data_IF_045247878905
#
_entry.id   IF_045247878905
#
_cell.length_a   1.000
_cell.length_b   1.000
_cell.length_c   1.000
_cell.angle_alpha   90.00
_cell.angle_beta   90.00
_cell.angle_gamma   90.00
#
_symmetry.space_group_name_H-M   'P 1'
#
loop_
_entity.id
_entity.type
_entity.pdbx_description
1 polymer ?
#
# COMPACT_ATOMS: atom_id res chain seq x y z
N UNK A 1 -34.38 -5.75 -2.10
CA UNK A 1 -32.94 -6.05 -2.91
C UNK A 1 -32.10 -6.62 -1.80
N UNK A 2 -31.62 -7.98 -1.14
CA UNK A 2 -30.89 -8.14 -0.30
C UNK A 2 -29.61 -8.68 -1.00
N UNK A 3 -28.52 -8.05 0.24
CA UNK A 3 -26.91 -7.96 -0.02
C UNK A 3 -27.02 -9.26 -0.15
N UNK A 4 -25.79 -9.72 -0.68
CA UNK A 4 -25.29 -11.18 -1.11
C UNK A 4 -24.11 -11.10 -0.47
N UNK A 5 -23.46 -11.65 1.02
CA UNK A 5 -22.06 -11.96 1.73
C UNK A 5 -21.49 -12.54 0.52
N UNK A 6 -20.00 -12.48 -0.05
CA UNK A 6 -18.95 -12.95 -0.54
C UNK A 6 -17.88 -13.13 0.58
N UNK A 7 -18.26 -13.87 1.45
CA UNK A 7 -16.53 -14.21 2.22
C UNK A 7 -15.67 -15.17 1.84
N UNK A 8 -14.40 -14.20 1.71
CA UNK A 8 -13.21 -15.06 1.74
C UNK A 8 -13.10 -16.43 1.26
N UNK A 9 -12.28 -16.36 0.16
CA UNK A 9 -11.14 -17.54 -0.85
C UNK A 9 -10.21 -16.96 -1.04
N UNK A 10 -9.31 -16.56 -1.07
CA UNK A 10 -7.86 -16.46 -1.58
C UNK A 10 -6.78 -16.63 -0.54
N UNK A 11 -6.13 -17.44 0.47
CA UNK A 11 -5.10 -17.61 0.99
C UNK A 11 -4.38 -18.84 0.13
N UNK A 12 -3.96 -19.03 -1.00
CA UNK A 12 -2.58 -20.10 -0.76
C UNK A 12 -1.93 -19.57 -1.87
N UNK A 13 -0.64 -19.54 -2.28
CA UNK A 13 0.15 -19.58 -3.17
C UNK A 13 0.16 -18.77 -4.12
N UNK A 14 1.14 -17.62 -4.42
CA UNK A 14 2.40 -17.56 -5.33
C UNK A 14 3.67 -17.09 -4.86
N UNK A 15 4.66 -17.56 -4.42
CA UNK A 15 6.06 -17.62 -4.62
C UNK A 15 7.00 -16.57 -3.65
N UNK A 16 7.74 -16.82 -2.38
CA UNK A 16 8.26 -16.76 -1.93
C UNK A 16 9.53 -16.51 -2.63
N UNK A 17 9.60 -15.16 -2.87
CA UNK A 17 11.27 -14.70 -3.12
C UNK A 17 12.53 -15.50 -2.23
N UNK A 18 12.73 -15.84 -3.60
CA UNK A 18 14.26 -15.95 -2.94
C UNK A 18 15.04 -16.40 -1.41
N UNK A 19 15.37 -17.81 -0.69
CA UNK A 19 15.87 -17.92 0.35
C UNK A 19 17.57 -17.43 -0.59
N UNK A 20 17.86 -16.46 -0.17
CA UNK A 20 19.34 -16.43 -0.18
C UNK A 20 19.89 -17.17 1.36
N UNK A 21 20.59 -18.17 0.84
CA UNK A 21 21.17 -19.25 1.67
C UNK A 21 22.58 -18.53 2.29
N UNK A 22 23.06 -18.13 2.91
CA UNK A 22 23.92 -17.51 4.33
C UNK A 22 25.12 -18.37 3.60
N UNK A 23 26.40 -17.76 3.46
CA UNK A 23 28.02 -18.59 2.68
C UNK A 23 28.33 -19.78 3.94
N UNK A 24 27.78 -19.63 4.98
CA UNK A 24 28.29 -20.78 5.70
C UNK A 24 27.40 -21.93 5.87
N UNK A 25 26.05 -21.60 5.18
CA UNK A 25 25.09 -22.82 4.60
C UNK A 25 25.26 -23.26 4.02
N UNK A 26 26.10 -22.94 2.56
CA UNK A 26 26.09 -23.19 1.36
C UNK A 26 27.59 -24.31 1.77
N UNK A 27 28.62 -23.49 2.32
CA UNK A 27 29.90 -24.72 3.26
C UNK A 27 29.82 -25.72 3.84
N UNK A 28 28.43 -25.97 4.70
CA UNK A 28 27.72 -26.80 5.11
C UNK A 28 26.77 -27.89 5.05
N UNK A 29 26.47 -27.26 3.61
CA UNK A 29 25.79 -28.60 2.82
C UNK A 29 26.97 -28.83 1.28
N UNK A 30 27.90 -28.13 1.26
CA UNK A 30 28.84 -28.84 0.15
C UNK A 30 29.92 -29.71 1.39
N UNK A 31 30.24 -29.60 2.15
CA UNK A 31 30.94 -30.82 3.28
C UNK A 31 29.56 -31.87 3.10
N UNK A 32 28.44 -31.65 3.87
CA UNK A 32 27.34 -32.67 3.54
C UNK A 32 27.54 -33.64 2.70
N UNK A 33 27.16 -32.55 1.20
CA UNK A 33 27.17 -33.35 0.04
C UNK A 33 28.29 -34.57 -0.31
N UNK A 34 29.80 -33.70 -0.16
CA UNK A 34 30.61 -34.34 -0.07
C UNK A 34 30.74 -36.26 0.71
N UNK A 35 30.91 -35.61 1.77
CA UNK A 35 30.64 -36.64 3.02
C UNK A 35 29.58 -37.78 2.20
N UNK A 36 28.25 -37.42 1.99
CA UNK A 36 27.54 -38.69 1.60
C UNK A 36 27.62 -38.89 -0.03
N UNK A 37 28.42 -38.70 -0.32
CA UNK A 37 29.11 -39.21 -1.58
C UNK A 37 29.57 -40.05 -1.76
N UNK A 38 30.78 -40.13 -0.50
CA UNK A 38 31.83 -40.76 -0.49
C UNK A 38 33.07 -40.51 -0.84
N UNK A 39 33.41 -39.12 -1.35
CA UNK A 39 34.12 -38.36 -1.92
C UNK A 39 35.28 -38.35 -0.75
N UNK A 40 35.10 -37.83 0.29
CA UNK A 40 35.83 -37.55 1.11
C UNK A 40 37.05 -38.77 1.36
N UNK A 41 35.92 -40.26 1.82
CA UNK A 41 37.09 -41.07 2.04
C UNK A 41 38.06 -41.21 0.82
N UNK A 42 37.61 -41.28 -0.18
CA UNK A 42 38.34 -41.28 -1.34
C UNK A 42 39.48 -40.16 -1.44
N UNK A 43 39.70 -39.13 -1.21
CA UNK A 43 40.35 -37.97 -0.86
C UNK A 43 41.30 -38.13 0.29
N UNK A 44 41.02 -38.78 0.99
CA UNK A 44 41.76 -38.93 2.31
C UNK A 44 42.54 -40.33 2.45
N UNK A 45 41.88 -40.72 1.14
CA UNK A 45 42.81 -42.32 1.11
C UNK A 45 44.26 -41.63 -0.20
N UNK A 46 43.84 -40.79 -0.77
CA UNK A 46 44.78 -40.41 -1.68
C UNK A 46 45.83 -39.63 -1.48
N UNK A 47 45.55 -38.49 -0.59
CA UNK A 47 46.23 -38.34 0.30
C UNK A 47 47.45 -38.68 1.18
N UNK A 48 46.83 -39.51 1.56
CA UNK A 48 47.38 -41.12 2.97
C UNK A 48 48.39 -41.54 1.95
N UNK A 49 48.45 -42.19 0.68
CA UNK A 49 48.77 -42.51 -0.07
C UNK A 49 50.09 -42.12 -0.51
N UNK A 50 49.86 -40.59 -1.11
CA UNK A 50 50.87 -39.93 -1.25
C UNK A 50 51.94 -39.34 -0.42
N UNK A 51 51.43 -39.55 1.04
CA UNK A 51 52.59 -39.34 2.19
C UNK A 51 53.32 -40.09 2.32
N UNK A 52 52.59 -41.72 2.29
CA UNK A 52 53.55 -42.71 2.43
C UNK A 52 54.25 -43.09 1.19
N UNK A 53 53.78 -42.67 -0.07
CA UNK A 53 54.63 -42.64 -0.86
C UNK A 53 56.33 -41.52 -0.79
N UNK A 54 55.76 -40.43 -0.41
CA UNK A 54 57.19 -39.12 -0.14
C UNK A 54 57.70 -39.68 1.46
N UNK A 55 57.40 -41.18 2.07
CA UNK A 55 58.73 -41.83 3.16
C UNK A 55 58.85 -42.96 3.19
N UNK A 56 58.27 -43.09 1.44
CA UNK A 56 59.03 -44.59 1.47
C UNK A 56 59.95 -45.05 0.12
N UNK A 57 60.97 -43.96 -0.09
CA UNK A 57 62.00 -44.03 -0.96
C UNK A 57 63.24 -43.51 -0.48
N UNK A 58 64.16 -43.79 -0.55
CA UNK A 58 64.86 -44.89 -0.08
C UNK A 58 66.09 -44.60 0.20
N UNK A 59 66.92 -44.78 1.65
CA UNK A 59 67.89 -44.44 2.62
C UNK A 59 68.62 -45.69 3.16
N UNK A 60 67.80 -46.62 3.30
CA UNK A 60 68.24 -47.85 3.75
C UNK A 60 68.14 -49.35 3.42
N UNK A 61 68.17 -49.73 2.32
CA UNK A 61 68.05 -50.93 1.55
C UNK A 61 69.66 -51.30 1.10
N UNK A 62 70.81 -51.15 2.37
CA UNK A 62 71.76 -52.15 2.03
C UNK A 62 71.25 -53.45 3.04
N UNK A 63 71.69 -54.72 2.01
CA UNK A 63 71.83 -55.75 2.51
C UNK A 63 72.85 -56.26 3.18
N UNK A 64 73.00 -56.58 4.80
CA UNK A 64 73.79 -57.32 5.42
C UNK A 64 73.39 -58.25 6.15
N UNK A 65 73.76 -59.07 5.35
CA UNK A 65 73.67 -60.51 6.25
C UNK A 65 74.88 -60.76 6.69
N UNK A 66 75.10 -60.48 8.59
CA UNK A 66 76.05 -60.90 9.11
C UNK A 66 76.90 -62.23 8.86
N UNK A 67 77.76 -62.11 8.37
CA UNK A 67 78.91 -63.10 7.80
C UNK A 67 79.58 -63.66 9.35
N UNK A 68 79.18 -64.69 10.24
CA UNK A 68 79.89 -64.76 11.27
C UNK A 68 81.52 -65.29 11.12
N UNK A 69 81.78 -64.61 11.80
CA UNK A 69 83.38 -64.86 12.60
C UNK A 69 83.73 -65.68 13.15
N UNK A 70 84.11 -66.73 13.03
CA UNK A 70 84.42 -67.82 14.27
C UNK A 70 86.32 -66.97 15.33
N UNK A 71 85.24 -66.48 15.97
CA UNK A 71 86.76 -66.25 16.91
C UNK A 71 86.94 -66.99 18.12
N UNK A 72 88.06 -67.75 18.00
CA UNK A 72 88.36 -68.74 19.04
C UNK A 72 88.96 -68.40 20.37
N UNK A 73 87.27 -67.82 20.94
CA UNK A 73 87.42 -67.20 22.77
C UNK A 73 86.60 -68.52 23.03
N UNK A 74 87.48 -68.75 24.30
CA UNK A 74 86.66 -69.48 24.74
C UNK A 74 84.98 -69.08 25.23
N UNK A 75 83.92 -70.43 25.25
CA UNK A 75 82.22 -69.60 25.38
C UNK A 75 81.75 -69.09 25.82
N UNK A 76 82.21 -69.72 27.41
CA UNK A 76 82.15 -68.91 28.81
C UNK A 76 82.39 -66.88 28.77
N UNK A 77 83.35 -66.47 27.67
CA UNK A 77 83.71 -65.13 27.91
C UNK A 77 82.46 -64.46 26.80
N UNK A 78 82.35 -65.24 26.00
CA UNK A 78 81.63 -64.85 24.80
C UNK A 78 80.16 -64.61 25.93
N UNK A 79 79.64 -65.02 26.39
CA UNK A 79 78.84 -65.63 27.64
C UNK A 79 78.43 -64.64 28.39
N UNK A 80 79.77 -64.49 29.16
CA UNK A 80 79.75 -63.32 30.12
C UNK A 80 79.48 -61.70 29.83
N UNK A 81 80.33 -61.78 28.46
CA UNK A 81 80.47 -60.35 27.43
C UNK A 81 78.86 -60.18 27.48
N UNK A 82 78.20 -61.37 26.68
CA UNK A 82 76.54 -61.19 26.05
C UNK A 82 76.04 -60.60 27.76
N UNK A 83 75.89 -61.42 28.99
CA UNK A 83 75.32 -61.12 30.14
C UNK A 83 75.79 -59.67 30.61
N UNK A 84 76.73 -58.84 30.70
CA UNK A 84 77.22 -57.50 30.81
C UNK A 84 76.56 -56.43 29.89
N UNK A 85 75.98 -56.81 28.61
CA UNK A 85 75.45 -55.98 27.79
C UNK A 85 74.29 -56.02 27.89
N UNK A 86 73.83 -57.01 27.91
CA UNK A 86 72.20 -57.52 28.74
C UNK A 86 71.77 -56.73 30.11
N UNK A 87 72.32 -56.90 31.16
CA UNK A 87 72.24 -56.55 32.61
C UNK A 87 72.30 -54.94 32.14
N UNK A 88 73.03 -54.30 31.35
CA UNK A 88 73.30 -52.93 31.12
C UNK A 88 71.79 -52.26 30.29
N UNK A 89 71.50 -52.95 29.59
CA UNK A 89 70.00 -52.74 28.33
C UNK A 89 69.03 -53.00 29.80
N UNK A 90 68.95 -53.58 30.22
CA UNK A 90 68.04 -53.84 30.85
C UNK A 90 68.17 -52.48 32.08
N UNK A 91 69.12 -52.22 32.90
CA UNK A 91 69.38 -50.97 33.78
C UNK A 91 69.00 -49.78 32.99
N UNK A 92 69.16 -49.65 32.23
CA UNK A 92 68.61 -48.70 31.40
C UNK A 92 67.39 -48.25 30.89
N UNK A 93 66.46 -49.49 30.85
CA UNK A 93 65.40 -49.65 30.22
C UNK A 93 64.86 -49.77 28.80
N UNK A 94 66.52 -50.21 27.69
CA UNK A 94 66.34 -50.11 26.60
C UNK A 94 64.98 -51.44 26.17
N UNK A 95 64.46 -51.87 26.60
CA UNK A 95 63.43 -52.91 26.54
C UNK A 95 63.65 -53.32 24.69
N UNK A 96 63.41 -52.20 23.91
CA UNK A 96 63.39 -52.84 22.67
C UNK A 96 64.89 -53.33 22.26
N UNK A 97 66.10 -52.61 22.48
CA UNK A 97 67.31 -53.17 22.11
C UNK A 97 67.85 -54.42 23.15
N UNK A 98 66.90 -54.70 24.03
CA UNK A 98 67.29 -55.80 24.53
C UNK A 98 66.35 -56.84 24.40
N UNK A 99 65.29 -56.55 23.84
CA UNK A 99 64.43 -57.64 22.97
C UNK A 99 64.92 -58.27 21.74
N UNK A 100 65.66 -57.54 20.88
CA UNK A 100 65.90 -58.00 19.82
C UNK A 100 67.62 -58.42 20.11
N UNK A 101 68.82 -57.84 21.03
CA UNK A 101 69.96 -58.65 21.48
C UNK A 101 69.68 -59.97 22.07
N UNK A 102 68.98 -60.84 23.01
CA UNK A 102 68.81 -61.95 23.37
C UNK A 102 68.63 -63.16 22.06
N UNK A 103 67.76 -62.49 21.10
CA UNK A 103 67.80 -63.79 19.90
C UNK A 103 69.16 -63.70 19.07
N UNK A 104 69.66 -62.50 18.69
CA UNK A 104 70.77 -62.28 17.46
C UNK A 104 71.95 -62.62 18.45
N UNK A 105 72.04 -62.55 20.24
CA UNK A 105 73.63 -63.13 20.33
C UNK A 105 73.56 -64.38 21.02
N UNK A 106 72.42 -65.16 20.85
CA UNK A 106 72.08 -66.79 21.21
C UNK A 106 72.16 -66.40 22.70
N UNK A 107 71.59 -65.19 23.37
CA UNK A 107 72.12 -65.40 24.93
C UNK A 107 70.47 -65.81 25.18
N UNK A 108 70.07 -67.55 26.16
CA UNK A 108 69.08 -67.15 26.58
C UNK A 108 68.90 -66.54 28.02
N UNK A 109 67.95 -66.39 28.29
CA UNK A 109 67.33 -65.51 29.15
C UNK A 109 67.87 -66.48 30.61
N UNK A 110 68.42 -67.76 30.80
CA UNK A 110 68.31 -68.48 31.81
C UNK A 110 69.84 -68.35 32.04
N UNK A 111 70.49 -68.32 30.81
CA UNK A 111 71.77 -68.74 31.04
C UNK A 111 72.41 -67.25 31.21
N UNK A 112 72.07 -66.07 31.65
CA UNK A 112 72.48 -64.83 31.91
C UNK A 112 73.12 -64.91 32.95
N UNK A 113 74.35 -64.72 33.24
CA UNK A 113 75.41 -64.86 34.17
C UNK A 113 75.02 -63.97 35.65
N UNK A 114 74.70 -64.15 36.76
CA UNK A 114 74.75 -63.36 37.42
C UNK A 114 76.36 -62.43 38.13
N UNK A 115 75.65 -61.06 38.53
CA UNK A 115 76.64 -60.24 38.98
C UNK A 115 77.66 -61.09 39.76
N UNK A 116 77.19 -62.34 40.26
CA UNK A 116 78.13 -62.90 41.48
C UNK A 116 78.97 -63.70 40.97
N UNK A 117 78.15 -64.05 39.60
CA UNK A 117 78.60 -65.43 38.60
C UNK A 117 79.72 -64.72 37.36
N UNK A 118 80.03 -63.66 37.40
CA UNK A 118 80.40 -62.46 36.58
C UNK A 118 82.04 -62.05 37.44
N UNK A 119 81.65 -61.85 38.60
CA UNK A 119 82.70 -61.56 39.78
C UNK A 119 83.31 -62.61 39.68
N UNK A 120 83.22 -63.86 39.86
CA UNK A 120 83.71 -65.01 40.09
C UNK A 120 84.88 -65.54 38.55
N UNK A 121 84.07 -65.59 37.55
CA UNK A 121 84.94 -65.79 36.40
C UNK A 121 86.26 -64.41 36.10
N UNK A 122 85.96 -63.39 36.87
CA UNK A 122 87.19 -62.33 36.55
C UNK A 122 88.08 -62.49 37.76
N UNK A 123 87.79 -63.76 38.81
CA UNK A 123 88.69 -63.78 39.88
C UNK A 123 88.90 -62.75 41.16
N UNK A 124 87.50 -61.81 40.90
CA UNK A 124 87.75 -61.03 42.13
C UNK A 124 87.15 -61.63 43.17
N UNK A 125 87.64 -61.44 44.18
CA UNK A 125 87.98 -62.45 45.59
C UNK A 125 86.86 -61.51 46.15
N UNK A 126 85.80 -62.56 46.76
CA UNK A 126 84.52 -61.97 47.85
C UNK A 126 84.64 -61.31 49.11
N UNK A 127 86.30 -61.81 49.69
CA UNK A 127 86.75 -60.90 50.59
C UNK A 127 87.25 -59.28 50.27
N UNK A 128 87.05 -58.84 48.86
CA UNK A 128 88.14 -57.57 48.86
C UNK A 128 86.65 -56.27 48.80
N UNK A 129 87.33 -55.23 49.21
CA UNK A 129 86.70 -54.17 49.77
C UNK A 129 85.85 -53.51 47.81
N UNK A 130 86.32 -53.82 47.06
CA UNK A 130 85.86 -53.37 45.75
C UNK A 130 84.74 -54.75 45.44
N UNK A 131 84.74 -55.70 45.77
CA UNK A 131 83.35 -56.77 45.73
C UNK A 131 82.45 -56.25 46.24
N UNK A 132 82.62 -55.68 48.18
CA UNK A 132 81.65 -55.24 48.82
C UNK A 132 80.91 -53.86 48.16
N UNK A 133 81.62 -53.00 47.75
CA UNK A 133 81.23 -51.97 46.91
C UNK A 133 79.89 -51.60 46.00
N UNK A 134 80.61 -53.33 44.95
CA UNK A 134 80.21 -53.10 43.69
C UNK A 134 78.63 -53.87 43.97
N UNK A 135 77.91 -54.73 44.86
CA UNK A 135 77.16 -55.43 45.59
C UNK A 135 76.06 -54.33 46.46
N UNK A 136 76.58 -53.14 47.03
CA UNK A 136 76.11 -52.21 48.17
C UNK A 136 75.37 -51.26 47.04
N UNK A 137 75.72 -50.87 46.55
CA UNK A 137 74.72 -49.53 45.57
C UNK A 137 73.99 -49.02 45.34
N UNK A 138 72.65 -49.83 46.13
CA UNK A 138 71.42 -49.90 46.29
C UNK A 138 71.05 -47.72 47.13
N UNK A 139 71.31 -47.64 47.94
CA UNK A 139 71.15 -47.06 49.21
C UNK A 139 70.84 -45.64 49.00
N UNK A 140 71.37 -45.33 47.45
CA UNK A 140 71.27 -43.41 46.40
C UNK A 140 69.75 -43.69 46.21
N UNK A 141 69.39 -44.69 45.69
CA UNK A 141 67.87 -44.52 45.20
C UNK A 141 66.62 -43.85 46.21
N UNK A 142 66.82 -44.44 47.31
CA UNK A 142 66.06 -44.47 48.22
C UNK A 142 66.24 -42.96 48.51
N UNK A 143 67.20 -42.26 49.23
CA UNK A 143 66.88 -40.70 48.99
C UNK A 143 66.36 -39.85 48.15
N UNK A 144 66.44 -40.31 46.45
CA UNK A 144 65.56 -39.95 45.88
C UNK A 144 64.23 -39.83 45.42
N UNK A 145 63.59 -40.84 46.00
CA UNK A 145 62.24 -41.23 46.57
C UNK A 145 61.53 -40.20 47.69
N UNK A 146 62.47 -39.92 48.85
CA UNK A 146 62.01 -39.05 49.89
C UNK A 146 62.04 -37.40 49.27
N UNK A 147 62.98 -37.39 48.67
CA UNK A 147 63.08 -36.05 48.30
C UNK A 147 61.43 -35.96 47.30
N UNK A 148 61.30 -36.62 46.60
CA UNK A 148 60.23 -36.59 45.69
C UNK A 148 58.66 -36.19 46.17
N UNK A 149 58.72 -37.02 47.67
CA UNK A 149 57.22 -37.41 48.49
C UNK A 149 57.45 -35.65 49.07
N UNK A 150 58.43 -35.46 49.76
CA UNK A 150 58.62 -33.86 50.18
C UNK A 150 58.15 -32.61 49.05
N UNK A 151 58.55 -32.88 47.63
CA UNK A 151 58.15 -32.16 46.95
C UNK A 151 56.39 -32.49 46.99
N UNK A 152 56.23 -33.76 46.18
CA UNK A 152 54.47 -34.06 46.33
C UNK A 152 53.55 -33.15 47.30
N UNK A 153 54.68 -33.32 48.89
CA UNK A 153 53.06 -32.64 50.04
C UNK A 153 53.54 -31.69 49.96
N UNK A 154 54.42 -31.02 49.16
CA UNK A 154 54.52 -29.34 49.45
C UNK A 154 54.17 -28.99 48.27
N UNK A 155 53.76 -29.55 47.13
CA UNK A 155 52.78 -28.73 45.93
C UNK A 155 51.21 -29.44 46.21
N UNK A 156 50.70 -30.18 46.85
CA UNK A 156 49.76 -30.64 47.91
C UNK A 156 49.08 -29.43 48.67
N UNK A 157 49.37 -28.88 49.16
CA UNK A 157 49.19 -27.48 50.17
C UNK A 157 49.13 -26.22 49.57
N UNK A 158 49.22 -26.60 48.11
CA UNK A 158 49.24 -25.16 47.07
C UNK A 158 48.18 -25.47 46.29
N UNK A 159 47.43 -26.57 46.59
CA UNK A 159 46.39 -26.84 45.47
C UNK A 159 44.90 -25.77 46.12
N UNK A 160 44.78 -25.52 47.32
CA UNK A 160 43.72 -24.38 48.10
C UNK A 160 44.29 -23.19 47.27
N UNK A 161 45.36 -22.85 46.85
CA UNK A 161 45.84 -21.57 46.09
C UNK A 161 44.56 -21.76 44.61
N UNK A 162 44.93 -22.92 44.36
CA UNK A 162 44.52 -22.82 43.00
C UNK A 162 42.53 -22.39 42.84
N UNK A 163 42.25 -23.02 44.35
CA UNK A 163 40.54 -22.90 44.02
C UNK A 163 40.63 -21.86 44.56
N UNK A 164 40.91 -20.60 45.29
CA UNK A 164 40.72 -18.95 45.37
C UNK A 164 41.35 -18.28 43.96
N UNK A 165 42.23 -18.77 42.92
CA UNK A 165 42.36 -17.97 41.27
C UNK A 165 41.48 -18.71 40.78
N UNK A 166 40.31 -20.05 40.69
CA UNK A 166 39.24 -20.00 39.96
C UNK A 166 38.32 -18.95 40.60
N UNK A 167 37.86 -19.05 41.58
CA UNK A 167 36.94 -18.00 41.95
C UNK A 167 36.92 -16.42 41.65
N UNK A 168 38.09 -16.17 41.55
CA UNK A 168 38.60 -15.09 41.11
C UNK A 168 38.39 -14.77 39.51
N UNK A 169 39.13 -15.77 39.14
CA UNK A 169 38.51 -16.06 37.14
C UNK A 169 37.05 -15.87 36.95
N UNK A 170 36.32 -16.87 37.70
CA UNK A 170 34.93 -16.69 37.57
C UNK A 170 34.24 -15.02 37.60
N UNK A 171 34.50 -14.88 38.53
CA UNK A 171 34.33 -12.94 39.01
C UNK A 171 34.68 -11.74 37.96
N UNK A 172 35.73 -12.52 37.59
CA UNK A 172 36.49 -11.70 36.14
C UNK A 172 35.98 -11.44 35.30
N UNK A 173 35.49 -12.91 34.92
CA UNK A 173 34.06 -13.01 33.55
C UNK A 173 33.05 -12.78 33.62
N UNK A 174 32.58 -12.50 34.99
CA UNK A 174 31.43 -12.16 35.14
C UNK A 174 31.31 -10.78 35.24
N UNK A 175 32.28 -9.77 35.35
CA UNK A 175 32.60 -8.47 35.15
C UNK A 175 32.83 -7.99 33.70
N UNK A 176 33.88 -9.08 33.34
CA UNK A 176 33.88 -8.71 31.36
C UNK A 176 32.18 -9.09 30.89
N UNK A 177 31.72 -10.19 31.14
CA UNK A 177 30.13 -10.45 30.86
C UNK A 177 29.33 -8.74 31.28
N UNK A 178 29.39 -8.64 32.26
CA UNK A 178 28.08 -7.42 32.39
C UNK A 178 28.76 -6.02 32.17
N UNK A 179 30.15 -6.01 31.63
CA UNK A 179 30.29 -4.78 30.88
C UNK A 179 29.94 -4.68 29.54
N UNK A 180 29.90 -6.07 29.01
CA UNK A 180 29.65 -6.67 27.57
C UNK A 180 28.57 -6.46 27.40
N UNK A 181 27.39 -6.76 27.67
CA UNK A 181 25.91 -6.53 28.10
C UNK A 181 25.71 -4.98 28.19
N UNK A 182 26.35 -4.62 28.99
CA UNK A 182 25.70 -2.78 29.30
C UNK A 182 26.17 -2.71 28.20
N UNK A 183 27.28 -2.51 27.23
CA UNK A 183 27.89 -1.82 25.98
C UNK A 183 26.93 -2.39 25.09
N UNK A 184 26.50 -3.60 25.20
CA UNK A 184 25.30 -3.92 23.92
C UNK A 184 23.65 -3.39 23.90
N UNK A 185 23.69 -3.95 25.33
CA UNK A 185 22.26 -3.20 25.54
C UNK A 185 22.41 -1.63 25.75
N UNK A 186 23.14 -0.67 25.71
CA UNK A 186 23.88 0.66 25.17
C UNK A 186 23.27 0.98 23.89
N UNK A 187 24.07 0.13 22.80
CA UNK A 187 24.59 0.22 21.65
C UNK A 187 23.14 0.15 21.20
N UNK A 188 22.09 -1.16 21.30
CA UNK A 188 20.81 -1.66 21.26
C UNK A 188 20.06 -0.33 21.38
N UNK A 189 20.17 0.15 22.51
CA UNK A 189 19.00 1.73 22.58
C UNK A 189 20.09 2.61 21.88
N UNK A 190 20.45 2.97 21.47
CA UNK A 190 20.93 4.09 20.39
C UNK A 190 20.77 3.83 19.35
N UNK A 191 20.62 2.75 18.85
CA UNK A 191 20.02 2.25 17.74
C UNK A 191 18.82 2.10 17.34
N UNK A 192 18.15 1.93 18.08
CA UNK A 192 16.67 1.92 18.52
C UNK A 192 16.29 3.57 18.29
N UNK A 193 16.84 4.44 18.89
CA UNK A 193 16.55 5.96 18.99
C UNK A 193 16.70 6.29 17.33
N UNK A 194 18.35 6.11 16.98
CA UNK A 194 18.36 6.45 15.80
C UNK A 194 16.78 6.13 14.79
N UNK A 195 17.09 4.79 14.82
CA UNK A 195 15.53 4.28 13.85
C UNK A 195 14.69 4.46 13.91
N UNK A 196 13.91 4.75 15.68
CA UNK A 196 12.92 6.10 15.46
C UNK A 196 12.74 7.28 14.97
N UNK A 197 14.13 8.04 15.04
CA UNK A 197 14.19 9.41 14.84
C UNK A 197 14.09 9.34 13.14
N UNK A 198 14.60 8.61 12.59
CA UNK A 198 14.63 8.53 11.24
C UNK A 198 13.06 7.98 10.99
N UNK A 199 12.56 7.40 10.80
CA UNK A 199 11.36 6.58 10.82
C UNK A 199 10.29 7.59 10.98
N UNK A 200 10.57 8.80 12.01
CA UNK A 200 9.35 9.44 12.54
C UNK A 200 9.68 10.95 11.10
N UNK A 201 10.78 11.32 11.30
CA UNK A 201 11.44 12.21 9.97
C UNK A 201 10.46 12.07 8.41
N UNK A 202 10.88 10.36 8.14
CA UNK A 202 10.50 10.10 7.07
C UNK A 202 9.17 9.95 7.10
N UNK A 203 8.31 9.65 8.04
CA UNK A 203 7.00 9.71 7.96
C UNK A 203 6.38 11.44 8.39
N UNK A 204 7.12 11.84 8.85
CA UNK A 204 6.75 13.43 8.81
C UNK A 204 7.00 14.51 7.67
N UNK A 205 8.06 13.98 6.69
CA UNK A 205 7.85 14.77 5.49
C UNK A 205 6.95 13.56 4.34
N UNK A 206 6.98 12.55 4.60
CA UNK A 206 5.86 11.71 3.79
C UNK A 206 4.33 12.83 3.89
N UNK A 207 3.86 12.72 5.17
CA UNK A 207 2.33 13.57 5.61
C UNK A 207 2.28 15.08 5.46
N UNK A 208 3.66 15.96 5.42
CA UNK A 208 3.51 16.92 4.49
C UNK A 208 3.91 17.14 3.73
N UNK A 209 4.00 16.38 2.52
CA UNK A 209 4.25 16.17 1.11
C UNK A 209 2.83 15.81 0.59
N UNK A 210 2.08 14.72 1.34
CA UNK A 210 0.66 14.88 1.27
C UNK A 210 -0.16 15.80 1.33
N UNK A 211 -0.22 16.43 2.71
CA UNK A 211 -1.03 17.86 2.92
C UNK A 211 -0.75 19.09 2.10
N UNK A 212 0.13 18.86 1.66
CA UNK A 212 0.63 20.11 0.19
C UNK A 212 0.01 19.65 -0.95
N UNK A 213 0.26 18.40 -1.42
CA UNK A 213 -0.96 18.22 -2.20
C UNK A 213 -2.03 17.92 -2.22
N UNK A 214 -2.62 18.11 -1.30
CA UNK A 214 -4.05 18.10 -0.77
C UNK A 214 -4.64 19.39 -1.12
N UNK A 215 -3.65 19.97 0.01
CA UNK A 215 -3.54 21.43 -0.41
C UNK A 215 -4.06 22.07 -1.64
N UNK A 216 -2.86 21.68 -2.31
CA UNK A 216 -2.95 22.20 -3.98
C UNK A 216 -4.26 22.08 -4.43
N UNK A 217 -4.61 20.40 -4.57
CA UNK A 217 -5.79 19.30 -5.49
C UNK A 217 -7.04 20.76 -4.72
N UNK A 218 -6.88 20.74 -3.35
CA UNK A 218 -8.59 21.42 -2.95
C UNK A 218 -8.61 23.11 -3.76
N UNK A 219 -7.63 23.79 -3.60
CA UNK A 219 -7.22 25.11 -4.29
C UNK A 219 -7.60 25.00 -5.31
N UNK A 220 -7.09 23.99 -6.15
CA UNK A 220 -7.45 24.07 -7.96
C UNK A 220 -9.03 23.41 -8.23
N UNK A 221 -9.35 22.66 -7.44
CA UNK A 221 -10.67 22.43 -7.30
C UNK A 221 -11.99 23.05 -7.02
N UNK A 222 -11.63 24.11 -5.80
CA UNK A 222 -12.10 25.09 -5.37
C UNK A 222 -12.29 26.24 -6.18
N UNK A 223 -11.17 27.02 -7.12
CA UNK A 223 -11.10 27.26 -8.43
C UNK A 223 -11.97 27.27 -9.40
N UNK A 224 -12.14 25.97 -9.60
CA UNK A 224 -12.50 25.14 -11.17
C UNK A 224 -14.44 25.43 -10.94
N UNK A 225 -14.72 25.14 -9.52
CA UNK A 225 -15.77 25.21 -8.97
C UNK A 225 -16.28 26.46 -8.87
N UNK A 226 -15.14 27.53 -8.54
CA UNK A 226 -15.54 28.70 -8.44
C UNK A 226 -16.14 30.18 -10.07
N UNK A 227 -15.20 28.66 -10.87
CA UNK A 227 -15.04 29.53 -12.22
C UNK A 227 -16.55 29.24 -13.02
N UNK A 228 -16.59 28.27 -12.78
CA UNK A 228 -18.17 27.28 -12.95
C UNK A 228 -18.71 28.33 -12.67
N UNK A 229 -19.60 28.65 -11.38
CA UNK A 229 -20.51 29.18 -10.77
C UNK A 229 -20.56 30.77 -11.20
N UNK A 230 -19.46 31.33 -11.57
CA UNK A 230 -19.35 32.04 -12.07
C UNK A 230 -20.03 32.96 -13.44
N UNK A 231 -19.08 31.86 -14.37
CA UNK A 231 -19.90 31.65 -15.33
C UNK A 231 -21.61 30.97 -15.99
N UNK A 232 -21.97 30.47 -14.89
CA UNK A 232 -23.13 30.20 -14.89
C UNK A 232 -24.12 31.50 -14.26
N UNK A 233 -23.85 32.41 -13.68
CA UNK A 233 -24.21 33.35 -12.77
C UNK A 233 -24.25 34.60 -14.05
N UNK A 234 -22.86 34.61 -14.58
CA UNK A 234 -23.26 35.59 -15.64
C UNK A 234 -24.04 34.95 -16.86
N UNK A 235 -24.07 34.05 -17.23
CA UNK A 235 -25.33 33.43 -18.36
C UNK A 235 -26.45 33.50 -17.71
N UNK A 236 -26.52 33.28 -16.97
CA UNK A 236 -27.91 33.73 -15.83
C UNK A 236 -28.69 35.05 -16.38
N UNK A 237 -27.52 36.64 -15.41
CA UNK A 237 -27.49 37.26 -15.77
C UNK A 237 -28.15 38.15 -17.10
N UNK A 238 -27.14 37.58 -18.35
CA UNK A 238 -27.42 38.17 -19.52
C UNK A 238 -28.71 37.55 -20.50
N UNK A 239 -29.33 36.11 -19.76
CA UNK A 239 -30.61 35.44 -20.38
C UNK A 239 -31.34 36.74 -19.43
N UNK A 240 -31.69 36.84 -18.00
CA UNK A 240 -32.96 37.63 -17.59
C UNK A 240 -32.05 39.40 -18.14
N UNK A 241 -31.46 39.61 -18.04
CA UNK A 241 -31.44 41.44 -19.06
C UNK A 241 -32.38 41.01 -20.26
N UNK A 242 -31.94 40.03 -21.23
CA UNK A 242 -33.04 39.78 -22.49
C UNK A 242 -34.20 39.83 -22.11
N UNK A 243 -34.27 38.91 -21.32
CA UNK A 243 -36.52 39.25 -20.66
C UNK A 243 -36.42 40.48 -20.92
N UNK A 244 -35.94 40.67 -19.96
CA UNK A 244 -36.64 41.87 -19.10
C UNK A 244 -36.39 43.07 -20.33
N UNK A 245 -35.65 43.05 -20.70
CA UNK A 245 -35.29 44.35 -22.40
C UNK A 245 -37.32 43.58 -22.78
N UNK A 246 -37.33 42.35 -23.61
CA UNK A 246 -38.27 41.79 -23.95
C UNK A 246 -39.75 42.61 -23.23
N UNK A 247 -39.63 41.88 -21.98
CA UNK A 247 -41.29 42.65 -21.31
C UNK A 247 -41.13 44.22 -21.30
N UNK A 248 -40.30 44.98 -21.28
CA UNK A 248 -40.23 46.54 -21.42
C UNK A 248 -40.57 46.76 -22.71
N UNK A 249 -39.90 46.42 -23.66
CA UNK A 249 -40.63 46.57 -25.17
C UNK A 249 -42.29 46.12 -25.19
N UNK A 250 -42.37 44.77 -25.08
CA UNK A 250 -43.84 44.16 -24.89
C UNK A 250 -45.14 45.52 -24.01
N UNK A 251 -44.52 45.67 -22.73
CA UNK A 251 -45.33 46.49 -22.04
C UNK A 251 -45.95 47.60 -22.73
N UNK A 252 -44.04 48.24 -23.16
CA UNK A 252 -44.58 49.84 -24.42
C UNK A 252 -45.63 49.03 -25.56
N UNK A 253 -45.67 48.77 -26.53
CA UNK A 253 -45.87 48.40 -27.49
C UNK A 253 -47.93 48.06 -26.96
N UNK A 254 -48.17 46.68 -25.78
CA UNK A 254 -49.14 47.25 -25.15
C UNK A 254 -49.43 48.37 -24.94
N UNK A 255 -48.88 49.47 -23.90
CA UNK A 255 -49.84 50.69 -23.82
C UNK A 255 -49.66 51.00 -24.69
N UNK A 256 -48.94 51.48 -26.03
CA UNK A 256 -49.22 51.93 -27.49
C UNK A 256 -50.69 51.85 -27.97
N UNK A 257 -50.85 50.39 -28.37
CA UNK A 257 -52.22 49.66 -28.53
C UNK A 257 -52.87 50.33 -27.74
N UNK A 258 -53.15 50.24 -26.49
CA UNK A 258 -54.05 50.83 -25.66
C UNK A 258 -54.43 52.18 -25.89
N UNK A 259 -53.37 53.00 -26.29
CA UNK A 259 -53.59 54.56 -26.31
C UNK A 259 -54.18 54.83 -27.12
N UNK A 260 -54.25 53.81 -28.89
CA UNK A 260 -54.98 54.18 -29.86
C UNK A 260 -56.09 53.88 -29.56
N UNK A 261 -56.89 52.46 -29.19
CA UNK A 261 -58.04 51.70 -28.80
C UNK A 261 -58.31 53.18 -28.12
N UNK A 262 -58.12 53.75 -27.26
CA UNK A 262 -58.90 55.13 -26.57
C UNK A 262 -59.32 56.15 -27.51
N UNK A 263 -58.43 56.19 -28.40
CA UNK A 263 -58.61 57.70 -29.37
C UNK A 263 -59.85 57.04 -30.28
N UNK A 264 -59.70 55.82 -30.83
CA UNK A 264 -60.82 55.57 -31.53
C UNK A 264 -61.91 55.56 -30.94
N UNK A 265 -61.82 54.60 -29.63
CA UNK A 265 -63.72 55.01 -29.08
C UNK A 265 -64.03 56.44 -28.42
N UNK A 266 -63.35 56.84 -28.34
CA UNK A 266 -63.52 58.21 -28.30
C UNK A 266 -63.56 59.56 -29.72
N UNK A 267 -63.36 58.80 -30.40
CA UNK A 267 -63.80 59.33 -31.75
C UNK A 267 -65.17 58.92 -32.59
N UNK A 268 -65.31 57.49 -32.17
CA UNK A 268 -66.68 56.52 -32.54
C UNK A 268 -67.43 57.80 -31.53
N UNK A 269 -67.54 57.44 -30.42
CA UNK A 269 -68.46 57.96 -29.23
C UNK A 269 -68.97 59.71 -29.72
N UNK A 270 -67.69 60.65 -30.15
CA UNK A 270 -68.32 61.53 -30.95
C UNK A 270 -69.31 61.44 -32.46
N UNK A 271 -68.70 60.67 -33.31
CA UNK A 271 -69.37 60.35 -34.44
C UNK A 271 -71.11 59.91 -34.07
N UNK A 272 -70.87 58.83 -33.04
CA UNK A 272 -72.51 58.48 -33.04
C UNK A 272 -72.97 59.16 -32.11
N UNK A 273 -72.74 60.66 -31.63
CA UNK A 273 -73.17 62.07 -30.75
C UNK A 273 -73.98 62.53 -31.88
N UNK A 274 -72.26 62.94 -32.89
CA UNK A 274 -73.04 63.68 -34.30
C UNK A 274 -74.36 62.84 -35.03
N UNK A 275 -74.53 61.65 -35.09
CA UNK A 275 -75.25 60.95 -35.74
C UNK A 275 -76.65 60.64 -35.29
N UNK A 276 -76.39 61.12 -34.03
CA UNK A 276 -77.63 60.96 -32.99
C UNK A 276 -78.03 62.42 -33.35
N UNK A 277 -77.85 63.46 -33.48
CA UNK A 277 -77.97 65.03 -33.53
C UNK A 277 -78.96 64.94 -34.74
N UNK A 278 -77.84 64.56 -36.15
CA UNK A 278 -78.51 64.20 -37.00
C UNK A 278 -80.33 63.63 -37.26
N UNK A 279 -79.97 62.68 -36.73
CA UNK A 279 -81.42 62.01 -36.71
C UNK A 279 -82.34 62.30 -35.93
N UNK A 280 -82.33 62.81 -34.64
CA UNK A 280 -83.17 63.64 -34.24
C UNK A 280 -83.82 64.94 -34.69
N UNK A 281 -82.70 65.74 -35.55
CA UNK A 281 -82.78 67.11 -36.25
C UNK A 281 -83.98 66.42 -37.95
N UNK A 282 -83.87 65.50 -38.05
CA UNK A 282 -84.02 64.72 -39.77
C UNK A 282 -85.67 64.31 -38.80
N UNK A 283 -85.54 63.89 -37.62
CA UNK A 283 -87.22 63.17 -37.02
C UNK A 283 -88.01 64.44 -36.97
N UNK A 284 -87.55 65.57 -36.13
CA UNK A 284 -87.99 66.81 -36.13
C UNK A 284 -88.64 67.67 -37.27
N UNK A 285 -87.41 67.75 -38.22
CA UNK A 285 -88.37 67.91 -39.35
C UNK A 285 -89.21 67.02 -40.24
N UNK A 286 -89.33 66.05 -40.02
CA UNK A 286 -90.29 65.20 -40.60
C UNK A 286 -91.90 65.58 -39.95
N UNK A 287 -92.04 65.79 -38.59
CA UNK A 287 -92.90 65.99 -37.59
C UNK A 287 -93.43 67.18 -38.45
N UNK A 288 -92.46 68.29 -38.18
CA UNK A 288 -92.90 69.68 -38.39
C UNK A 288 -93.46 69.65 -40.40
N UNK A 289 -92.79 68.53 -41.43
CA UNK A 289 -93.51 68.75 -42.45
C UNK A 289 -94.92 67.97 -42.66
N UNK A 290 -95.48 66.77 -42.12
CA UNK A 290 -96.33 66.33 -41.54
C UNK A 290 -97.42 66.57 -40.88
N UNK A 291 -96.64 67.68 -40.11
CA UNK A 291 -97.90 68.54 -39.53
C UNK A 291 -98.60 69.75 -40.87
N UNK A 292 -97.33 70.40 -41.42
CA UNK A 292 -97.56 71.50 -42.32
C UNK A 292 -98.76 70.73 -43.56
N UNK A 293 -98.39 69.44 -43.53
CA UNK A 293 -99.21 68.40 -44.99
C UNK A 293 -100.61 68.52 -44.19
N UNK A 294 -100.97 67.95 -43.30
CA UNK A 294 -101.84 67.81 -42.63
C UNK A 294 -102.70 69.43 -42.20
N UNK A 295 -102.07 70.55 -42.01
CA UNK A 295 -102.56 71.54 -41.82
C UNK A 295 -103.12 72.12 -43.37
N UNK A 296 -102.97 71.69 -44.51
CA UNK A 296 -103.05 72.19 -45.88
C UNK A 296 -104.02 71.48 -46.20
N UNK A 297 -104.17 69.79 -45.56
CA UNK A 297 -105.67 68.86 -46.36
C UNK A 297 -106.16 69.49 -45.40
N UNK A 298 -106.71 69.76 -44.39
CA UNK A 298 -107.49 70.44 -43.39
C UNK A 298 -107.82 71.97 -44.18
N UNK A 299 -107.26 72.48 -44.47
CA UNK A 299 -107.92 73.87 -45.65
C UNK A 299 -107.96 73.88 -46.58
N UNK A 300 -107.67 72.51 -47.55
CA UNK A 300 -108.61 72.36 -48.49
C UNK A 300 -109.96 71.36 -48.31
N UNK A 301 -109.74 70.36 -47.38
CA UNK A 301 -111.01 69.79 -46.96
C UNK A 301 -112.52 71.10 -46.21
N UNK A 302 -112.05 72.41 -45.57
CA UNK A 302 -112.59 73.36 -45.43
C UNK A 302 -112.85 74.00 -46.76
N UNK A 303 -111.97 74.17 -47.77
CA UNK A 303 -112.88 75.01 -49.00
C UNK A 303 -113.34 74.16 -50.03
N UNK A 304 -113.06 72.57 -49.76
CA UNK A 304 -114.36 71.83 -50.23
C UNK A 304 -115.76 71.74 -49.89
N UNK A 305 -115.37 71.48 -48.20
CA UNK A 305 -116.79 72.11 -47.92
C UNK A 305 -117.60 73.22 -48.06
N UNK A 306 -116.87 74.66 -48.20
CA UNK A 306 -117.76 75.51 -48.45
C UNK A 306 -118.02 75.83 -49.77
N UNK A 307 -117.44 75.12 -50.79
CA UNK A 307 -117.44 75.06 -51.70
C UNK A 307 -118.65 74.18 -52.39
N UNK A 308 -119.14 73.00 -51.44
CA UNK A 308 -120.08 72.26 -52.14
C UNK A 308 -121.20 72.79 -51.05
N UNK A 309 -121.29 73.43 -50.46
CA UNK A 309 -122.32 74.38 -50.40
C UNK A 309 -122.33 75.37 -50.37
N UNK A 310 -121.37 76.05 -51.20
CA UNK A 310 -122.31 76.88 -52.21
C UNK A 310 -122.69 76.29 -53.74
N UNK A 311 -122.34 75.32 -54.00
CA UNK A 311 -122.83 74.56 -55.13
C UNK A 311 -124.59 73.89 -54.35
N UNK A 312 -124.54 73.43 -53.60
CA UNK A 312 -125.89 72.74 -52.72
C UNK A 312 -126.81 74.53 -52.65
N UNK A 313 -126.48 75.10 -52.08
CA UNK A 313 -127.13 76.70 -52.18
C UNK A 313 -127.63 77.17 -53.66
N UNK A 314 -126.71 77.09 -54.42
CA UNK A 314 -127.06 77.19 -56.09
C UNK A 314 -128.17 76.23 -56.91
N UNK A 315 -127.72 75.16 -56.29
CA UNK A 315 -128.59 73.97 -56.87
C UNK A 315 -130.01 74.45 -56.64
N UNK A 316 -129.77 74.45 -54.98
CA UNK A 316 -131.46 74.70 -54.42
C UNK A 316 -132.11 76.01 -55.22
N UNK A 317 -131.60 77.32 -55.34
CA UNK A 317 -131.63 78.16 -56.42
C UNK A 317 -132.38 78.08 -57.62
N UNK A 318 -131.50 77.45 -57.88
CA UNK A 318 -131.67 76.65 -59.66
C UNK A 318 -133.30 76.24 -59.34
N UNK A 319 -133.04 74.96 -58.79
CA UNK A 319 -134.21 73.72 -59.03
C UNK A 319 -135.71 75.17 -58.19
N UNK A 320 -135.47 75.87 -57.06
CA UNK A 320 -136.52 77.01 -57.31
C UNK A 320 -136.87 77.77 -58.18
N UNK A 321 -135.82 78.67 -59.26
CA UNK A 321 -136.13 78.90 -60.42
C UNK A 321 -137.04 77.88 -61.67
N UNK A 322 -136.67 76.36 -61.45
CA UNK A 322 -137.00 75.78 -62.43
C UNK A 322 -138.63 75.53 -61.70
N UNK A 323 -138.58 75.39 -60.80
CA UNK A 323 -140.11 75.20 -60.05
C UNK A 323 -141.28 76.35 -60.19
N UNK A 324 -140.67 77.26 -60.67
CA UNK A 324 -141.18 78.81 -60.57
C UNK A 324 -141.40 78.76 -62.64
N UNK A 325 -140.28 78.59 -63.41
CA UNK A 325 -140.53 78.15 -64.39
C UNK A 325 -141.51 76.99 -65.13
N UNK A 326 -141.94 75.92 -64.31
CA UNK A 326 -142.67 74.79 -64.44
C UNK A 326 -144.18 75.30 -64.17
N UNK A 327 -144.09 76.03 -63.00
CA UNK A 327 -145.68 76.74 -62.53
C UNK A 327 -146.37 77.32 -63.38
N UNK A 328 -145.02 78.50 -64.08
CA UNK A 328 -145.10 79.60 -65.05
C UNK A 328 -146.08 78.74 -66.51
N UNK A 329 -145.25 77.85 -67.54
CA UNK A 329 -145.20 76.70 -68.00
C UNK A 329 -146.76 76.08 -67.84
N UNK A 330 -147.01 75.43 -66.79
CA UNK A 330 -148.30 75.09 -66.31
C UNK A 330 -148.97 76.03 -66.27
N UNK A 331 -149.07 76.91 -65.77
CA UNK A 331 -150.06 78.50 -66.21
C UNK A 331 -150.43 78.87 -67.93
N UNK A 332 -149.16 78.44 -68.07
CA UNK A 332 -149.70 79.06 -69.82
C UNK A 332 -150.19 77.56 -70.74
N UNK A 333 -149.84 76.34 -70.06
CA UNK A 333 -150.79 75.08 -70.81
C UNK A 333 -152.58 75.11 -70.55
N UNK A 334 -152.02 75.65 -69.11
CA UNK A 334 -153.37 75.89 -68.63
C UNK A 334 -153.96 76.97 -69.39
N UNK A 335 -153.35 77.95 -70.04
CA UNK A 335 -154.20 79.30 -70.70
C UNK A 335 -154.27 78.96 -71.75
N UNK A 336 -154.17 77.72 -72.42
CA UNK A 336 -154.29 77.72 -74.21
C UNK A 336 -153.27 78.34 -75.23
N UNK A 337 -151.99 78.77 -74.59
CA UNK A 337 -151.17 79.27 -75.39
C UNK A 337 -150.09 78.31 -75.82
N UNK A 338 -149.99 77.74 -77.40
CA UNK A 338 -149.06 77.05 -77.84
C UNK A 338 -148.60 77.24 -78.54
N UNK A 339 -146.97 77.50 -78.31
CA UNK A 339 -145.70 77.36 -79.18
C UNK A 339 -145.02 76.84 -78.86
#
# INVERSE_FOLDING_TARGET
MKPIYLHNHLKSNMFTVADVLSQDELRKKLYQTFKDRGILDTLKTQLRNQLIHELMHPVLSGELQPRSISVEGSSLLIGASNSLVADHLQRCGYEYSLSVFFPESGLAKEKVFTMQDLLQLIKINPTSSLYKSLVSGSDKENQKAEKLQLIDDQFADAYPQRIKFESLEIKLNEYKREIEEQLRAEMCQKLKFFKDTEIAKIKMEAKKKYEKELTMFQNDFEKACQAKSEALVLREKSTLERIHKHQEIETKEIYAQRQLLLKDMDLLRRREAELKQRVEAFELNQKLQEEKHKSITEALRRQEQNIKSFEETYDRKLKNELLNFHRLHGVCLALGILI
#
